data_IF_626205689676
#
_entry.id   IF_626205689676
#
_cell.length_a   1.000
_cell.length_b   1.000
_cell.length_c   1.000
_cell.angle_alpha   90.00
_cell.angle_beta   90.00
_cell.angle_gamma   90.00
#
_symmetry.space_group_name_H-M   'P 1'
#
loop_
_entity.id
_entity.type
_entity.pdbx_description
1 polymer ?
#
# COMPACT_ATOMS: atom_id res chain seq x y z
N UNK A 1 6.10 29.19 -51.82
CA UNK A 1 6.44 29.16 -50.99
C UNK A 1 5.61 29.17 -49.85
N UNK A 2 5.75 28.31 -48.69
CA UNK A 2 5.31 28.48 -47.33
C UNK A 2 4.30 29.15 -46.60
N UNK A 3 3.39 29.08 -46.05
CA UNK A 3 2.87 27.68 -45.81
C UNK A 3 1.24 28.13 -44.67
N UNK A 4 0.36 27.11 -44.11
CA UNK A 4 -0.71 26.99 -43.18
C UNK A 4 -1.10 28.26 -42.41
N UNK A 5 -2.41 27.77 -41.70
CA UNK A 5 -3.07 26.85 -40.98
C UNK A 5 -4.72 26.75 -41.02
N UNK A 6 -5.33 25.56 -40.66
CA UNK A 6 -6.26 25.21 -40.91
C UNK A 6 -7.25 25.84 -39.68
N UNK A 7 -8.49 26.14 -39.77
CA UNK A 7 -9.31 26.41 -39.09
C UNK A 7 -9.28 25.25 -37.90
N UNK A 8 -10.75 25.58 -36.82
CA UNK A 8 -12.12 24.77 -36.07
C UNK A 8 -11.91 25.37 -35.15
N UNK A 9 -13.19 26.29 -34.55
CA UNK A 9 -13.40 26.81 -33.46
C UNK A 9 -14.63 25.69 -33.01
N UNK A 10 -14.72 24.74 -33.20
CA UNK A 10 -16.21 23.86 -32.65
C UNK A 10 -15.62 22.60 -31.96
N UNK A 11 -14.67 22.28 -30.99
CA UNK A 11 -13.74 21.03 -31.13
C UNK A 11 -13.84 21.41 -29.33
N UNK A 12 -13.95 22.68 -28.56
CA UNK A 12 -13.46 22.63 -27.39
C UNK A 12 -14.63 22.73 -26.26
N UNK A 13 -15.97 22.03 -26.82
CA UNK A 13 -17.55 22.28 -25.89
C UNK A 13 -17.15 20.44 -25.52
N UNK A 14 -16.98 19.49 -26.14
CA UNK A 14 -16.86 18.14 -25.63
C UNK A 14 -15.78 17.73 -24.53
N UNK A 15 -14.80 18.48 -23.90
CA UNK A 15 -13.32 17.97 -23.87
C UNK A 15 -13.30 18.02 -22.13
N UNK A 16 -14.53 19.03 -21.45
CA UNK A 16 -14.40 19.76 -20.22
C UNK A 16 -15.42 18.21 -19.42
N UNK A 17 -15.97 17.55 -19.79
CA UNK A 17 -16.66 16.37 -18.93
C UNK A 17 -15.58 15.30 -18.87
N UNK A 18 -15.46 14.68 -20.35
CA UNK A 18 -14.03 13.90 -19.92
C UNK A 18 -12.98 13.88 -18.91
N UNK A 19 -12.66 14.92 -18.71
CA UNK A 19 -11.41 15.59 -17.89
C UNK A 19 -11.96 15.46 -16.15
N UNK A 20 -13.18 15.94 -16.07
CA UNK A 20 -13.94 15.75 -14.98
C UNK A 20 -14.19 14.92 -14.35
N UNK A 21 -14.64 13.63 -15.33
CA UNK A 21 -14.64 12.72 -14.88
C UNK A 21 -13.65 11.66 -14.68
N UNK A 22 -12.27 11.84 -15.26
CA UNK A 22 -11.26 11.60 -14.97
C UNK A 22 -10.83 11.85 -13.70
N UNK A 23 -11.11 13.20 -13.29
CA UNK A 23 -9.84 13.14 -11.93
C UNK A 23 -11.19 12.83 -10.98
N UNK A 24 -12.64 12.49 -11.13
CA UNK A 24 -13.32 12.05 -10.02
C UNK A 24 -13.33 10.85 -9.72
N UNK A 25 -13.00 9.96 -10.84
CA UNK A 25 -12.50 8.60 -10.58
C UNK A 25 -10.78 8.30 -10.43
N UNK A 26 -10.07 9.80 -10.57
CA UNK A 26 -8.81 9.59 -9.79
C UNK A 26 -9.05 10.49 -8.39
N UNK A 27 -10.05 10.38 -8.00
CA UNK A 27 -10.03 10.69 -6.10
C UNK A 27 -8.97 9.31 -5.48
N UNK A 28 -8.02 9.27 -5.21
CA UNK A 28 -7.35 8.62 -4.32
C UNK A 28 -8.42 8.26 -3.30
N UNK A 29 -9.22 7.55 -3.46
CA UNK A 29 -10.16 7.00 -2.00
C UNK A 29 -9.06 6.42 -1.43
N UNK A 30 -8.30 7.06 -0.62
CA UNK A 30 -7.59 6.62 0.71
C UNK A 30 -8.91 5.86 0.90
N UNK A 31 -9.05 4.29 0.27
CA UNK A 31 -9.99 3.04 0.85
C UNK A 31 -9.93 2.94 1.93
N UNK A 32 -10.71 3.94 3.06
CA UNK A 32 -11.26 3.69 3.85
C UNK A 32 -11.79 1.99 3.83
N UNK A 33 -10.85 1.15 3.89
CA UNK A 33 -11.51 -0.21 3.85
C UNK A 33 -12.59 -0.51 5.69
N UNK A 34 -14.11 -0.55 5.19
CA UNK A 34 -14.72 -0.51 6.16
C UNK A 34 -14.20 -1.71 7.29
N UNK A 35 -13.56 -2.13 8.19
CA UNK A 35 -13.22 -2.91 9.34
C UNK A 35 -11.83 -2.63 9.71
N UNK A 36 -11.06 -1.95 8.95
CA UNK A 36 -10.24 -1.69 9.62
C UNK A 36 -9.57 -0.19 10.71
N UNK A 37 -9.33 -1.04 12.20
CA UNK A 37 -9.06 0.08 13.15
C UNK A 37 -8.69 1.19 12.68
N UNK A 38 -9.39 2.46 12.94
CA UNK A 38 -8.17 3.67 12.38
C UNK A 38 -6.97 3.65 13.17
N UNK A 39 -6.75 3.41 13.72
CA UNK A 39 -5.33 3.13 14.89
C UNK A 39 -4.54 2.00 13.97
N UNK A 40 -4.78 1.12 13.19
CA UNK A 40 -3.99 0.13 12.40
C UNK A 40 -3.68 0.94 11.47
N UNK A 41 -4.24 1.78 10.35
CA UNK A 41 -4.17 2.47 9.15
C UNK A 41 -3.03 3.12 9.43
N UNK A 42 -3.40 4.00 10.63
CA UNK A 42 -1.95 5.07 11.31
C UNK A 42 -0.67 4.18 11.69
N UNK A 43 -0.89 3.03 12.45
CA UNK A 43 0.53 1.99 12.14
C UNK A 43 1.42 1.65 11.31
N UNK A 44 0.23 1.41 10.04
CA UNK A 44 0.79 0.99 8.94
C UNK A 44 1.82 1.65 8.15
N UNK A 45 1.01 3.35 8.35
CA UNK A 45 2.19 4.30 7.16
C UNK A 45 2.85 4.42 7.99
N UNK A 46 3.66 3.80 9.19
CA UNK A 46 4.67 4.25 9.97
C UNK A 46 5.51 3.20 9.83
N UNK A 47 5.31 2.34 8.79
CA UNK A 47 6.25 1.48 8.54
C UNK A 47 6.71 1.91 7.23
N UNK A 48 7.96 1.19 7.18
CA UNK A 48 8.87 1.17 5.96
C UNK A 48 8.07 0.36 4.33
N UNK A 49 8.17 0.88 3.38
CA UNK A 49 8.48 -0.58 2.11
C UNK A 49 8.71 -1.82 2.52
N UNK A 50 9.77 -2.03 3.14
CA UNK A 50 10.79 -3.08 3.75
C UNK A 50 9.72 -3.68 4.51
N UNK A 51 9.80 -3.37 5.54
CA UNK A 51 8.69 -3.32 7.05
C UNK A 51 7.17 -3.90 6.49
N UNK A 52 6.46 -3.45 5.54
CA UNK A 52 5.40 -3.60 5.25
C UNK A 52 5.84 -4.86 4.57
N UNK A 53 6.69 -5.29 3.51
CA UNK A 53 6.73 -6.83 2.63
C UNK A 53 6.90 -7.87 4.07
N UNK A 54 8.00 -7.55 4.49
CA UNK A 54 7.76 -8.48 6.27
C UNK A 54 6.72 -8.75 6.71
N UNK A 55 5.92 -7.79 6.90
CA UNK A 55 4.68 -7.82 7.56
C UNK A 55 3.75 -8.78 7.20
N UNK A 56 3.59 -8.46 5.86
CA UNK A 56 2.82 -9.37 5.15
C UNK A 56 3.04 -10.60 4.84
N UNK A 57 4.41 -11.21 4.83
CA UNK A 57 4.86 -12.58 4.99
C UNK A 57 5.08 -12.97 6.15
N UNK A 58 4.82 -12.12 7.45
CA UNK A 58 4.60 -12.35 8.64
C UNK A 58 2.43 -13.13 8.44
N UNK A 59 2.34 -12.32 8.23
CA UNK A 59 0.86 -12.79 8.05
C UNK A 59 0.03 -14.13 7.31
N UNK A 60 1.11 -14.56 6.25
CA UNK A 60 1.04 -15.40 5.51
C UNK A 60 1.74 -16.48 6.57
N UNK A 61 1.87 -16.78 7.49
CA UNK A 61 2.29 -17.68 8.56
C UNK A 61 3.89 -17.93 8.10
N UNK A 62 5.04 -17.28 7.14
CA UNK A 62 6.17 -17.60 6.86
C UNK A 62 7.36 -17.37 8.15
N UNK A 63 7.64 -18.63 8.48
CA UNK A 63 9.16 -18.42 9.00
C UNK A 63 10.22 -17.56 8.72
N UNK A 64 10.98 -17.45 9.88
CA UNK A 64 12.38 -16.01 9.30
C UNK A 64 13.05 -16.63 8.02
N UNK A 65 13.01 -17.89 8.01
CA UNK A 65 13.94 -18.46 7.03
C UNK A 65 13.88 -18.39 5.97
N UNK A 66 12.03 -18.27 5.37
CA UNK A 66 11.69 -18.54 4.09
C UNK A 66 11.28 -16.97 3.90
N UNK A 67 11.10 -16.14 4.72
CA UNK A 67 10.96 -14.71 4.39
C UNK A 67 12.19 -14.17 3.83
N UNK A 68 13.29 -14.37 4.48
CA UNK A 68 14.72 -14.50 3.97
C UNK A 68 15.04 -14.96 2.73
N UNK A 69 14.81 -16.28 2.17
CA UNK A 69 14.89 -16.33 0.97
C UNK A 69 14.14 -15.95 -0.08
N UNK A 70 12.44 -15.60 0.24
CA UNK A 70 11.88 -14.84 -0.61
C UNK A 70 12.45 -13.28 -0.33
N UNK A 71 13.21 -13.12 0.46
CA UNK A 71 13.36 -11.09 0.56
C UNK A 71 14.66 -11.15 -0.44
N UNK A 72 15.29 -12.08 -0.41
CA UNK A 72 17.11 -12.38 -0.40
C UNK A 72 17.23 -11.45 0.67
N UNK A 73 17.44 -11.87 1.61
CA UNK A 73 18.39 -11.12 3.20
C UNK A 73 18.85 -12.21 4.10
N UNK A 74 19.45 -11.99 4.96
CA UNK A 74 19.95 -12.56 6.30
C UNK A 74 18.67 -12.97 6.79
N UNK A 75 18.34 -13.90 7.61
CA UNK A 75 17.43 -14.44 9.03
C UNK A 75 17.73 -12.98 9.65
N UNK A 76 18.87 -13.02 9.97
CA UNK A 76 18.96 -11.73 11.05
C UNK A 76 18.59 -10.28 10.50
N UNK A 77 18.59 -10.08 9.32
CA UNK A 77 17.91 -8.93 9.03
C UNK A 77 16.79 -8.85 8.73
N UNK A 78 15.69 -9.99 8.60
CA UNK A 78 14.69 -10.58 9.21
C UNK A 78 13.99 -10.32 10.18
N UNK A 79 14.99 -11.12 11.48
CA UNK A 79 14.57 -10.58 12.89
C UNK A 79 14.39 -8.54 13.14
N UNK A 80 15.51 -8.45 12.80
CA UNK A 80 15.44 -6.85 13.18
C UNK A 80 14.41 -6.19 12.03
N UNK A 81 14.33 -6.66 11.11
CA UNK A 81 12.90 -5.90 10.72
C UNK A 81 11.10 -6.45 11.55
N UNK A 82 11.13 -7.67 11.68
CA UNK A 82 10.22 -8.21 12.45
C UNK A 82 10.52 -7.26 13.80
N UNK A 83 11.20 -7.25 14.36
CA UNK A 83 11.44 -6.38 16.00
C UNK A 83 10.72 -4.47 15.65
N UNK A 84 11.01 -4.04 14.49
CA UNK A 84 11.01 -2.89 14.20
C UNK A 84 9.35 -2.93 13.76
N UNK A 85 8.93 -4.09 13.39
CA UNK A 85 7.50 -4.20 12.44
C UNK A 85 6.53 -3.91 13.95
N UNK A 86 6.84 -5.04 14.87
CA UNK A 86 6.54 -5.29 16.04
C UNK A 86 6.35 -4.24 16.75
N UNK A 87 7.55 -3.06 16.86
CA UNK A 87 7.32 -1.94 17.87
C UNK A 87 6.12 -1.18 17.28
N UNK A 88 6.40 -1.16 15.73
CA UNK A 88 5.36 0.16 15.16
C UNK A 88 3.85 -0.50 15.06
N UNK A 89 3.91 -1.55 15.18
CA UNK A 89 2.72 -2.48 15.02
C UNK A 89 1.75 -1.95 16.25
N UNK A 90 2.69 -2.07 17.64
CA UNK A 90 2.26 -2.21 19.05
C UNK A 90 2.03 -3.10 19.24
N UNK A 91 2.24 -4.43 18.77
CA UNK A 91 2.17 -5.87 18.88
C UNK A 91 3.49 -6.66 19.67
N UNK A 92 3.13 -7.73 21.06
CA UNK A 92 4.04 -8.27 21.36
C UNK A 92 4.40 -9.67 20.84
N UNK A 93 3.49 -10.34 19.99
CA UNK A 93 4.15 -11.53 19.48
C UNK A 93 3.27 -11.55 18.19
N UNK A 94 3.92 -13.01 17.82
CA UNK A 94 4.07 -12.59 15.64
C UNK A 94 2.47 -13.07 15.56
N UNK A 95 1.93 -13.84 16.36
CA UNK A 95 0.66 -14.49 16.38
C UNK A 95 -0.40 -12.84 16.44
N UNK A 96 0.02 -11.97 17.80
CA UNK A 96 -1.03 -10.85 17.92
C UNK A 96 -0.90 -10.49 16.29
N UNK A 97 0.45 -10.09 15.95
CA UNK A 97 0.65 -9.33 14.56
C UNK A 97 -0.01 -10.22 13.70
N UNK A 98 -0.50 -11.67 13.38
CA UNK A 98 -1.70 -12.43 12.44
C UNK A 98 -2.57 -11.57 12.91
N UNK A 99 -2.87 -12.26 13.85
CA UNK A 99 -4.15 -11.73 13.96
C UNK A 99 -5.06 -10.31 13.62
N UNK A 100 -3.80 -9.28 13.99
CA UNK A 100 -4.81 -7.96 13.79
C UNK A 100 -4.30 -8.07 11.93
N UNK A 101 -3.11 -8.01 11.65
CA UNK A 101 -3.43 -7.85 10.20
C UNK A 101 -4.69 -8.99 9.00
N UNK A 102 -5.05 -10.24 9.86
CA UNK A 102 -5.99 -10.92 9.24
C UNK A 102 -7.43 -10.26 9.57
N UNK A 103 -7.23 -9.45 10.89
CA UNK A 103 -8.63 -8.86 10.91
C UNK A 103 -9.03 -7.77 10.54
N UNK A 104 -7.57 -7.08 10.07
CA UNK A 104 -7.88 -5.94 8.95
C UNK A 104 -8.14 -6.02 7.60
N UNK A 105 -8.39 -7.59 6.95
CA UNK A 105 -8.62 -7.43 5.63
C UNK A 105 -7.52 -7.48 4.80
N UNK A 106 -6.05 -7.50 5.61
CA UNK A 106 -4.93 -7.65 4.47
C UNK A 106 -4.41 -8.92 4.77
N UNK A 107 -3.93 -9.71 3.47
CA UNK A 107 -3.45 -10.97 3.25
C UNK A 107 -2.11 -11.07 3.58
#
# INVERSE_FOLDING_TARGET
MVAKASGKPVVLARRIIASAIRLLLYRPQRISLPGLPPEFSKRLMRLTPRERQVMSLVAEGLSNKAIARQLDISPKTVEIHRSNVMSKMEVTSSGALIRMVVSAGHP
#
